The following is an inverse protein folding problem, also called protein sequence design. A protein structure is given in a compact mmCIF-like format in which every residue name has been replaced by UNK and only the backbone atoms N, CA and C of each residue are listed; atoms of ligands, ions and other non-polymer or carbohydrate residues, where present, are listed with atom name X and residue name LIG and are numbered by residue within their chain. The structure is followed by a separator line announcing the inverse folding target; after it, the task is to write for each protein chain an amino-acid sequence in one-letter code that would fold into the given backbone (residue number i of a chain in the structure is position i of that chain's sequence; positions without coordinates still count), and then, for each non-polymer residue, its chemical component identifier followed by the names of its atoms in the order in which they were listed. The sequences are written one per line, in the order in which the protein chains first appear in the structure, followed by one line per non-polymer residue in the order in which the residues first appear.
data_IF_650807039681
#
_entry.id   IF_650807039681
#
_cell.length_a   1.000
_cell.length_b   1.000
_cell.length_c   1.000
_cell.angle_alpha   90.00
_cell.angle_beta   90.00
_cell.angle_gamma   90.00
#
_symmetry.space_group_name_H-M   'P 1'
#
loop_
_entity.id
_entity.type
_entity.pdbx_description
1 polymer ?
#
# COMPACT_ATOMS: atom_id res chain seq x y z
N UNK A 1 -9.36 3.70 27.34
CA UNK A 1 -8.74 4.82 25.96
C UNK A 1 -8.99 3.61 25.18
N UNK A 2 -9.57 3.87 24.00
CA UNK A 2 -8.70 3.01 22.60
C UNK A 2 -7.61 4.17 21.97
N UNK A 3 -6.68 3.53 21.87
CA UNK A 3 -5.50 3.55 21.48
C UNK A 3 -5.67 3.78 19.93
N UNK A 4 -6.37 4.56 19.03
CA UNK A 4 -6.35 4.21 18.07
C UNK A 4 -5.62 4.94 17.07
N UNK A 5 -4.67 4.59 16.59
CA UNK A 5 -3.68 5.17 15.51
C UNK A 5 -3.81 4.98 14.17
N UNK A 6 -4.23 6.80 13.59
CA UNK A 6 -4.39 6.92 12.60
C UNK A 6 -3.23 7.34 11.46
N UNK A 7 -2.50 7.08 10.41
CA UNK A 7 -1.85 8.15 9.58
C UNK A 7 -2.63 8.42 8.08
N UNK A 8 -2.39 9.43 7.61
CA UNK A 8 -2.71 9.33 6.03
C UNK A 8 -1.67 9.07 5.31
N UNK A 9 -1.25 8.26 4.38
CA UNK A 9 -0.35 8.40 3.85
C UNK A 9 -0.11 9.22 2.48
N UNK A 10 0.72 9.92 2.30
CA UNK A 10 1.15 10.92 1.10
C UNK A 10 2.34 10.64 0.20
N UNK A 11 1.95 11.08 -0.92
CA UNK A 11 3.36 10.48 -2.03
C UNK A 11 3.25 12.32 -1.77
N UNK A 12 4.39 12.72 -1.48
CA UNK A 12 4.73 14.47 -1.87
C UNK A 12 3.31 14.93 -0.94
N UNK A 13 2.17 15.29 -1.84
CA UNK A 13 1.13 16.06 -1.60
C UNK A 13 0.06 15.97 -1.70
N UNK A 14 0.29 14.80 -2.83
CA UNK A 14 -0.72 13.32 -3.28
C UNK A 14 -1.37 12.74 -2.22
N UNK A 15 -2.89 12.29 -1.94
CA UNK A 15 -3.37 11.32 -1.32
C UNK A 15 -3.02 9.82 -1.60
N UNK A 16 -2.47 8.81 -1.10
CA UNK A 16 -2.91 7.68 -1.01
C UNK A 16 -3.94 6.97 -0.55
N UNK A 17 -4.12 6.64 0.70
CA UNK A 17 -4.85 6.24 1.39
C UNK A 17 -4.41 6.19 2.98
N UNK A 18 -4.94 5.56 3.85
CA UNK A 18 -5.23 5.76 5.22
C UNK A 18 -4.59 4.42 6.33
N UNK A 19 -3.35 4.41 7.17
CA UNK A 19 -3.44 3.51 7.85
C UNK A 19 -4.34 3.90 9.33
N UNK A 20 -5.06 2.52 9.98
CA UNK A 20 -5.38 2.69 10.92
C UNK A 20 -5.29 1.19 11.53
N UNK A 21 -4.39 1.66 12.82
CA UNK A 21 -4.39 0.50 13.90
C UNK A 21 -5.78 0.68 15.09
N UNK A 22 -5.89 -0.42 15.19
CA UNK A 22 -7.51 -0.42 16.32
C UNK A 22 -7.25 -2.08 17.08
N UNK A 23 -8.16 -2.02 17.96
CA UNK A 23 -8.49 -2.87 18.57
C UNK A 23 -9.77 -3.89 18.33
N UNK A 24 -9.75 -4.81 18.05
CA UNK A 24 -11.98 -5.10 18.11
C UNK A 24 -12.16 -5.99 19.00
N UNK A 25 -13.49 -6.48 18.60
CA UNK A 25 -14.72 -6.30 19.70
C UNK A 25 -13.83 -7.56 21.32
N UNK A 26 -13.05 -8.13 20.75
CA UNK A 26 -12.06 -8.94 21.67
C UNK A 26 -10.68 -8.69 22.54
N UNK A 27 -10.43 -7.34 22.02
CA UNK A 27 -9.29 -6.49 22.26
C UNK A 27 -7.83 -6.92 21.83
N UNK A 28 -8.08 -7.19 20.46
CA UNK A 28 -7.44 -7.83 20.01
C UNK A 28 -6.87 -7.49 19.01
N UNK A 29 -5.68 -6.74 18.47
CA UNK A 29 -4.70 -6.00 17.90
C UNK A 29 -5.05 -6.08 16.34
N UNK A 30 -5.37 -5.05 15.35
CA UNK A 30 -5.51 -4.90 14.11
C UNK A 30 -4.55 -3.94 13.51
N UNK A 31 -4.11 -3.83 12.10
CA UNK A 31 -3.39 -2.83 11.57
C UNK A 31 -5.01 -3.13 10.08
N UNK A 32 -5.06 -2.18 9.61
CA UNK A 32 -5.79 -1.66 8.87
C UNK A 32 -5.14 -0.85 7.71
N UNK A 33 -5.02 -1.01 6.06
CA UNK A 33 -4.36 0.11 5.42
C UNK A 33 -5.45 -0.55 4.58
N UNK A 34 -6.40 1.30 3.95
CA UNK A 34 -7.49 1.45 3.28
C UNK A 34 -6.80 2.55 2.27
N UNK A 35 -7.22 1.64 0.83
CA UNK A 35 -6.34 2.92 -0.18
C UNK A 35 -8.18 2.82 -0.74
N UNK A 36 -8.04 4.36 -1.25
CA UNK A 36 -8.86 4.10 -2.20
C UNK A 36 -8.67 4.98 -3.73
N UNK A 37 -8.79 3.83 -5.01
CA UNK A 37 -8.05 4.44 -5.69
C UNK A 37 -9.16 5.58 -6.70
N UNK A 38 -9.08 7.12 -6.42
CA UNK A 38 -9.87 8.19 -7.82
C UNK A 38 -8.54 8.40 -8.40
N UNK A 39 -8.02 7.96 -9.32
CA UNK A 39 -7.12 8.64 -10.44
C UNK A 39 -8.10 10.03 -10.99
N UNK A 40 -7.57 10.92 -11.01
CA UNK A 40 -8.35 12.18 -11.52
C UNK A 40 -8.38 11.64 -13.00
N UNK A 41 -9.95 12.33 -13.09
CA UNK A 41 -10.89 12.23 -14.71
C UNK A 41 -9.81 13.09 -15.53
N UNK A 42 -9.09 12.67 -16.13
CA UNK A 42 -8.25 13.07 -17.52
C UNK A 42 -9.67 13.04 -18.25
N UNK A 43 -10.60 14.24 -18.61
CA UNK A 43 -11.19 14.37 -19.72
C UNK A 43 -9.86 14.43 -20.86
N UNK A 44 -9.81 13.50 -21.60
CA UNK A 44 -9.31 13.40 -23.11
C UNK A 44 -10.01 14.31 -24.41
N UNK A 45 -9.58 15.85 -24.50
CA UNK A 45 -9.79 16.40 -25.77
C UNK A 45 -9.21 15.80 -26.74
N UNK A 46 -9.93 15.78 -28.17
CA UNK A 46 -9.50 15.74 -29.26
C UNK A 46 -8.50 14.46 -29.95
N UNK A 47 -9.58 13.80 -30.76
CA UNK A 47 -8.87 12.78 -32.08
C UNK A 47 -7.66 12.65 -32.27
N UNK A 48 -7.50 11.19 -32.46
CA UNK A 48 -7.05 10.10 -33.58
C UNK A 48 -6.72 8.60 -33.32
N UNK A 49 -7.42 7.78 -33.41
CA UNK A 49 -7.31 6.34 -32.98
C UNK A 49 -6.67 5.67 -34.35
N UNK A 50 -4.87 5.15 -33.61
CA UNK A 50 -4.40 3.94 -33.79
C UNK A 50 -3.80 3.06 -33.26
N UNK A 51 -4.01 1.79 -33.60
CA UNK A 51 -4.07 0.49 -32.82
C UNK A 51 -3.20 0.20 -32.32
N UNK A 52 -3.12 -0.25 -30.94
CA UNK A 52 -2.69 -1.18 -29.92
C UNK A 52 -3.38 -1.72 -28.98
N UNK A 53 -3.16 -2.88 -28.85
CA UNK A 53 -3.95 -4.08 -28.05
C UNK A 53 -4.79 -3.16 -26.90
N UNK A 54 -5.56 -2.59 -26.68
CA UNK A 54 -6.18 -1.53 -25.89
C UNK A 54 -6.13 -2.43 -24.15
N UNK A 55 -5.39 -1.27 -23.53
CA UNK A 55 -5.36 -2.00 -22.41
C UNK A 55 -6.69 -1.82 -21.36
N UNK A 56 -6.69 -2.24 -20.45
CA UNK A 56 -8.49 -2.83 -19.82
C UNK A 56 -8.23 -1.61 -19.20
N UNK A 57 -8.93 -0.92 -19.70
CA UNK A 57 -9.56 0.88 -18.44
C UNK A 57 -9.68 -0.37 -17.43
N UNK A 58 -9.33 -0.10 -15.72
CA UNK A 58 -10.03 0.39 -14.62
C UNK A 58 -10.69 1.55 -14.57
N UNK A 59 -11.49 1.42 -15.54
CA UNK A 59 -12.66 2.58 -15.32
C UNK A 59 -12.96 2.97 -13.97
N UNK A 60 -12.97 2.09 -13.06
CA UNK A 60 -13.90 1.92 -11.51
C UNK A 60 -13.07 2.28 -10.39
N UNK A 61 -12.81 2.80 -9.40
CA UNK A 61 -12.30 3.00 -8.15
C UNK A 61 -12.22 1.69 -7.55
N UNK A 62 -10.68 1.30 -7.69
CA UNK A 62 -10.63 0.17 -6.94
C UNK A 62 -10.51 0.33 -5.64
N UNK A 63 -11.17 -0.32 -4.84
CA UNK A 63 -10.98 0.12 -3.19
C UNK A 63 -10.16 -1.38 -2.82
N UNK A 64 -8.69 -1.33 -2.09
CA UNK A 64 -8.22 -1.85 -1.54
C UNK A 64 -7.85 -2.04 -0.42
N UNK A 65 -8.77 -3.11 0.73
CA UNK A 65 -8.11 -3.00 1.89
C UNK A 65 -7.60 -4.14 2.53
N UNK A 66 -6.23 -3.70 3.19
CA UNK A 66 -5.26 -5.04 3.60
C UNK A 66 -5.58 -4.51 5.34
N UNK A 67 -5.69 -5.82 5.78
CA UNK A 67 -5.63 -5.90 7.12
C UNK A 67 -4.92 -7.10 7.36
N UNK A 68 -4.35 -6.85 8.74
CA UNK A 68 -3.02 -7.60 9.53
C UNK A 68 -3.87 -7.60 10.77
N UNK A 69 -4.21 -9.45 11.16
CA UNK A 69 -4.54 -9.69 12.19
C UNK A 69 -3.35 -9.80 13.41
N UNK A 70 -3.12 -9.39 14.32
CA UNK A 70 -1.94 -9.91 15.02
C UNK A 70 -2.20 -11.14 15.84
N UNK A 71 -2.94 -11.02 16.45
CA UNK A 71 -3.11 -13.16 17.27
C UNK A 71 -2.97 -14.02 16.30
N UNK A 72 -3.78 -13.75 15.06
CA UNK A 72 -4.02 -14.85 14.00
C UNK A 72 -2.72 -14.87 13.14
N UNK A 73 -1.63 -13.82 13.63
CA UNK A 73 -0.62 -13.59 12.21
C UNK A 73 -1.41 -13.82 10.17
N UNK A 74 -2.52 -13.00 10.26
CA UNK A 74 -3.20 -13.40 9.09
C UNK A 74 -3.16 -12.17 8.49
N UNK A 75 -2.94 -11.96 7.04
CA UNK A 75 -3.06 -10.89 6.21
C UNK A 75 -4.00 -11.00 5.34
N UNK A 76 -5.11 -10.23 5.30
CA UNK A 76 -6.52 -9.99 5.25
C UNK A 76 -6.34 -9.53 3.89
N UNK A 77 -5.94 -9.59 2.64
CA UNK A 77 -6.59 -8.87 1.23
C UNK A 77 -7.94 -8.54 0.60
N UNK A 78 -8.38 -7.01 0.73
CA UNK A 78 -9.52 -7.55 0.58
C UNK A 78 -9.90 -6.61 -0.58
N UNK A 79 -9.99 -6.70 -2.17
CA UNK A 79 -10.03 -5.43 -3.26
C UNK A 79 -11.85 -5.52 -3.94
N UNK A 80 -12.00 -4.56 -3.77
CA UNK A 80 -13.15 -4.10 -4.54
C UNK A 80 -12.72 -3.54 -5.85
N UNK A 81 -13.59 -4.55 -7.05
CA UNK A 81 -13.49 -4.09 -8.50
C UNK A 81 -14.64 -4.18 -9.09
N UNK A 82 -15.09 -2.83 -8.74
CA UNK A 82 -16.86 -2.48 -9.73
C UNK A 82 -17.88 -3.38 -8.84
N UNK A 83 -17.67 -3.11 -7.75
CA UNK A 83 -18.33 -3.75 -6.49
C UNK A 83 -18.74 -5.31 -6.42
N UNK A 84 -17.66 -5.82 -7.21
CA UNK A 84 -17.21 -7.05 -6.71
C UNK A 84 -16.68 -7.18 -5.63
N UNK A 85 -16.40 -8.01 -4.69
CA UNK A 85 -15.46 -8.04 -3.48
C UNK A 85 -14.45 -9.53 -3.90
N UNK A 86 -13.31 -9.55 -3.59
CA UNK A 86 -12.49 -10.71 -4.05
C UNK A 86 -11.64 -10.34 -2.69
N UNK A 87 -11.43 -11.73 -1.64
CA UNK A 87 -10.65 -11.67 -0.66
C UNK A 87 -9.82 -12.95 -0.53
N UNK A 88 -8.46 -12.19 -0.34
CA UNK A 88 -7.43 -13.58 -0.36
C UNK A 88 -6.58 -13.00 1.24
N UNK A 89 -6.30 -14.38 1.76
CA UNK A 89 -5.71 -14.74 2.95
C UNK A 89 -4.15 -15.04 2.91
N UNK A 90 -3.43 -14.64 3.39
CA UNK A 90 -2.51 -15.25 4.15
C UNK A 90 -1.78 -15.43 5.37
N UNK A 91 -1.17 -16.72 5.68
CA UNK A 91 -0.50 -16.68 6.54
C UNK A 91 0.94 -16.27 6.93
N UNK A 92 0.99 -15.27 7.46
CA UNK A 92 2.66 -14.85 8.24
C UNK A 92 2.99 -15.48 9.36
N UNK A 93 4.48 -15.51 9.10
CA UNK A 93 5.20 -16.82 10.23
C UNK A 93 5.87 -15.45 11.18
N UNK A 94 6.08 -15.73 12.72
CA UNK A 94 6.74 -15.13 13.45
C UNK A 94 7.34 -15.67 13.57
N UNK A 95 8.56 -14.82 13.69
CA UNK A 95 9.16 -13.36 13.19
C UNK A 95 9.16 -13.39 11.94
N UNK A 96 8.77 -12.26 11.37
CA UNK A 96 8.75 -12.35 9.92
C UNK A 96 9.66 -11.93 9.40
N UNK A 97 10.10 -12.45 8.29
CA UNK A 97 11.55 -13.16 7.41
C UNK A 97 11.53 -11.98 6.22
N UNK A 98 11.08 -11.46 5.76
CA UNK A 98 10.66 -10.93 4.31
C UNK A 98 9.76 -9.46 4.62
N UNK A 99 9.39 -8.99 3.60
CA UNK A 99 8.54 -7.88 2.87
C UNK A 99 6.97 -8.25 3.63
N UNK A 100 6.50 -8.03 3.64
CA UNK A 100 5.02 -7.80 4.49
C UNK A 100 4.14 -7.59 3.22
N UNK A 101 3.85 -6.75 2.44
CA UNK A 101 3.12 -6.67 0.50
C UNK A 101 4.47 -5.46 0.51
N UNK A 102 3.78 -5.12 -1.12
CA UNK A 102 4.26 -4.26 -2.12
C UNK A 102 3.21 -3.71 -2.82
N UNK A 103 3.23 -2.22 -3.26
CA UNK A 103 2.44 -1.72 -3.97
C UNK A 103 3.05 -1.25 -4.77
N UNK A 104 3.00 -1.49 -6.09
CA UNK A 104 3.23 -0.78 -7.74
C UNK A 104 2.56 0.18 -7.85
N UNK A 105 2.84 1.40 -8.24
CA UNK A 105 1.79 2.34 -9.05
C UNK A 105 2.91 2.81 -9.97
N UNK A 106 1.88 2.98 -11.39
CA UNK A 106 1.87 3.97 -12.19
C UNK A 106 1.50 4.64 -12.55
N UNK A 107 1.53 5.67 -12.65
CA UNK A 107 1.43 6.97 -12.97
C UNK A 107 1.20 7.69 -12.16
N UNK A 108 1.87 7.07 -10.87
CA UNK A 108 1.58 8.01 -9.22
C UNK A 108 1.40 9.29 -9.28
N UNK A 109 1.70 9.73 -10.29
CA UNK A 109 1.59 11.52 -10.56
C UNK A 109 -0.29 11.37 -10.69
N UNK A 110 -0.59 11.13 -11.12
CA UNK A 110 -2.49 11.10 -11.34
C UNK A 110 -3.06 10.75 -9.98
N UNK A 111 -2.53 10.21 -8.84
CA UNK A 111 -3.15 10.35 -7.63
C UNK A 111 -4.00 11.95 -7.46
N UNK A 112 -5.18 11.45 -6.72
CA UNK A 112 -5.76 13.72 -5.88
C UNK A 112 -4.89 14.26 -5.31
N UNK A 113 -4.20 15.25 -5.10
CA UNK A 113 -3.82 16.06 -4.24
C UNK A 113 -4.45 16.26 -2.98
N UNK A 114 -4.23 15.94 -1.92
CA UNK A 114 -4.59 16.79 -1.17
C UNK A 114 -3.89 17.26 0.24
N UNK A 115 -4.47 18.29 1.22
CA UNK A 115 -3.93 19.15 1.53
C UNK A 115 -4.19 19.42 2.96
N UNK A 116 -5.24 18.82 3.46
CA UNK A 116 -5.80 18.71 4.84
C UNK A 116 -5.87 17.46 5.44
N UNK A 117 -4.99 16.79 6.10
CA UNK A 117 -5.11 15.73 6.98
C UNK A 117 -4.17 15.68 8.27
N UNK A 118 -4.80 15.88 9.25
CA UNK A 118 -4.43 15.69 10.69
C UNK A 118 -3.45 14.89 11.13
N UNK A 119 -2.91 13.96 10.19
CA UNK A 119 -1.83 12.79 10.77
C UNK A 119 -1.01 12.84 9.71
N UNK A 120 -0.64 13.05 8.67
CA UNK A 120 0.85 12.76 7.30
C UNK A 120 1.50 12.11 7.41
N UNK A 121 1.78 11.02 6.97
CA UNK A 121 3.05 10.13 6.59
C UNK A 121 3.26 10.87 5.13
N UNK A 122 4.27 11.93 5.06
CA UNK A 122 4.38 12.31 3.88
C UNK A 122 5.84 10.99 3.39
N UNK A 123 5.61 10.58 2.19
CA UNK A 123 6.55 9.73 1.56
C UNK A 123 7.35 10.58 0.27
N UNK A 124 8.83 10.61 -0.17
CA UNK A 124 9.14 11.68 -0.66
C UNK A 124 9.34 10.81 -2.54
N UNK A 125 8.54 11.36 -3.06
CA UNK A 125 9.11 10.30 -4.63
C UNK A 125 10.47 10.04 -5.42
N UNK A 126 10.77 9.52 -5.85
CA UNK A 126 11.44 9.36 -7.09
C UNK A 126 11.88 10.99 -7.72
N UNK A 127 12.67 11.50 -8.45
CA UNK A 127 12.10 12.71 -9.50
C UNK A 127 11.93 12.70 -10.51
N UNK A 128 12.25 11.18 -11.30
CA UNK A 128 12.15 10.97 -12.73
C UNK A 128 11.65 9.76 -12.92
N UNK A 129 10.50 9.45 -12.05
CA UNK A 129 9.78 8.33 -12.50
C UNK A 129 8.18 8.44 -12.32
N UNK A 130 7.45 7.85 -13.53
CA UNK A 130 6.47 7.80 -13.55
C UNK A 130 6.01 6.16 -12.93
N UNK A 131 6.49 5.15 -12.35
CA UNK A 131 6.16 4.19 -11.95
C UNK A 131 7.28 4.02 -10.32
N UNK A 132 6.16 3.66 -9.05
CA UNK A 132 7.10 3.70 -8.20
C UNK A 132 6.42 2.47 -7.33
N UNK A 133 7.11 2.42 -6.38
CA UNK A 133 6.75 0.88 -5.43
C UNK A 133 6.62 1.55 -4.01
N UNK A 134 5.69 1.04 -3.28
CA UNK A 134 5.68 1.40 -1.61
C UNK A 134 5.71 -0.16 -1.18
N UNK A 135 7.16 -0.07 -0.21
CA UNK A 135 7.42 -1.09 0.47
C UNK A 135 6.44 -1.54 1.87
N UNK A 136 5.83 -2.07 2.11
CA UNK A 136 4.96 -2.40 3.84
C UNK A 136 5.66 -3.68 4.38
N UNK A 137 6.61 -3.36 5.36
CA UNK A 137 7.08 -4.30 6.06
C UNK A 137 6.87 -3.95 7.82
N UNK A 138 7.79 -4.59 8.36
CA UNK A 138 8.15 -4.28 9.67
C UNK A 138 9.34 -4.70 10.08
N UNK A 139 10.32 -4.14 11.35
CA UNK A 139 11.16 -3.97 11.74
C UNK A 139 11.74 -5.58 11.83
N UNK A 140 12.98 -6.00 11.24
CA UNK A 140 13.55 -7.54 11.26
C UNK A 140 14.17 -7.82 12.64
N UNK A 141 15.18 -8.81 12.90
CA UNK A 141 15.36 -9.19 13.96
C UNK A 141 16.71 -8.01 14.26
N UNK A 142 17.36 -7.51 13.06
CA UNK A 142 18.71 -6.69 13.08
C UNK A 142 18.32 -5.43 13.53
N UNK A 143 17.26 -4.95 13.49
CA UNK A 143 16.87 -3.26 13.46
C UNK A 143 16.59 -2.89 12.11
N UNK A 144 16.65 -3.30 11.10
CA UNK A 144 16.10 -2.73 9.82
C UNK A 144 15.03 -3.43 9.59
N UNK A 145 14.16 -2.80 8.35
CA UNK A 145 13.18 -3.43 7.97
C UNK A 145 13.46 -4.30 6.47
N UNK A 146 12.65 -5.11 6.26
CA UNK A 146 12.89 -5.74 4.88
C UNK A 146 12.60 -5.02 4.27
N UNK A 147 13.35 -4.74 2.78
CA UNK A 147 13.42 -4.10 1.18
C UNK A 147 13.09 -5.19 0.57
N UNK A 148 12.09 -5.42 -0.31
CA UNK A 148 12.59 -6.44 -1.52
C UNK A 148 13.53 -6.38 -2.20
N UNK A 149 14.32 -6.92 -2.28
CA UNK A 149 15.83 -7.28 -3.27
C UNK A 149 15.40 -6.60 -4.54
N UNK A 150 16.06 -5.28 -4.64
CA UNK A 150 16.31 -4.78 -6.12
C UNK A 150 15.39 -3.40 -5.91
N UNK A 151 14.69 -3.29 -4.89
CA UNK A 151 14.20 -2.23 -4.23
C UNK A 151 14.60 -1.36 -3.23
N UNK A 152 14.97 -0.33 -3.53
CA UNK A 152 15.84 0.85 -2.48
C UNK A 152 15.19 2.10 -2.21
N UNK A 153 14.78 2.06 -0.99
CA UNK A 153 14.33 3.88 -0.88
C UNK A 153 14.54 4.58 -0.53
N UNK A 154 14.39 5.88 -1.58
CA UNK A 154 15.04 6.55 -2.06
C UNK A 154 15.44 8.08 -0.75
N UNK A 155 14.50 7.85 0.49
CA UNK A 155 15.25 8.37 1.66
C UNK A 155 14.90 7.31 3.07
N UNK A 156 15.14 6.42 2.72
CA UNK A 156 14.72 5.51 3.68
C UNK A 156 13.46 5.22 4.20
N UNK A 157 13.15 4.82 5.08
CA UNK A 157 11.50 3.89 5.01
C UNK A 157 10.61 4.60 6.54
N UNK A 158 9.70 5.34 6.28
CA UNK A 158 9.11 6.13 7.60
C UNK A 158 8.42 5.02 8.10
N UNK A 159 7.96 5.05 10.02
CA UNK A 159 8.34 4.41 10.54
C UNK A 159 6.73 4.83 11.36
N UNK A 160 6.06 3.56 12.38
CA UNK A 160 5.04 4.05 12.69
C UNK A 160 5.24 2.60 14.18
N UNK A 161 5.30 3.33 15.37
CA UNK A 161 4.89 2.88 16.82
C UNK A 161 3.61 2.14 16.54
N UNK A 162 3.71 0.36 17.08
CA UNK A 162 2.68 -0.35 17.21
C UNK A 162 2.68 -0.89 18.77
N UNK A 163 1.74 -0.70 19.28
CA UNK A 163 1.26 -1.29 20.25
C UNK A 163 1.01 -3.19 20.77
N UNK A 164 1.93 -3.62 19.75
CA UNK A 164 1.64 -4.62 19.80
C UNK A 164 3.75 -5.88 19.70
N UNK A 165 3.59 -6.80 20.66
CA UNK A 165 4.64 -7.47 20.71
C UNK A 165 4.53 -8.61 19.59
N UNK A 166 5.44 -9.58 18.85
CA UNK A 166 6.63 -9.06 18.81
C UNK A 166 6.56 -7.37 17.71
N UNK A 167 5.73 -7.16 16.99
CA UNK A 167 5.62 -6.16 15.83
C UNK A 167 5.53 -4.81 16.03
N UNK A 168 6.63 -4.40 16.79
CA UNK A 168 6.26 -2.92 17.31
C UNK A 168 6.44 -2.01 16.45
N UNK A 169 6.93 -2.36 15.15
CA UNK A 169 7.05 -0.82 14.47
C UNK A 169 7.02 -1.34 13.45
N UNK A 170 5.63 -0.22 12.49
CA UNK A 170 5.52 -0.61 11.25
C UNK A 170 6.16 0.31 10.08
N UNK A 171 6.81 -0.15 9.19
CA UNK A 171 7.89 0.60 8.54
C UNK A 171 7.01 0.53 6.87
N UNK A 172 6.95 2.02 6.17
CA UNK A 172 6.59 2.24 4.97
C UNK A 172 7.87 2.63 4.06
N UNK A 173 7.88 2.41 3.03
CA UNK A 173 9.21 3.05 2.44
C UNK A 173 8.23 3.19 0.51
N UNK A 174 9.50 3.87 0.55
CA UNK A 174 8.87 4.34 -0.90
C UNK A 174 10.21 4.48 -1.76
N UNK A 175 10.43 4.02 -3.84
CA UNK A 175 11.28 3.46 -4.21
C UNK A 175 10.92 3.34 -5.96
N UNK A 176 11.66 3.82 -6.52
CA UNK A 176 11.26 3.75 -8.01
C UNK A 176 10.80 2.17 -8.47
N UNK A 177 9.97 2.39 -9.38
CA UNK A 177 9.33 0.94 -10.00
C UNK A 177 10.63 0.34 -11.53
N UNK A 178 11.75 -0.01 -11.29
CA UNK A 178 12.85 -0.35 -12.72
C UNK A 178 11.49 -0.81 -13.60
N UNK A 179 11.14 -1.83 -13.26
CA UNK A 179 9.95 -2.64 -13.84
C UNK A 179 8.84 -1.82 -14.16
N UNK A 180 8.39 -1.87 -15.43
CA UNK A 180 7.54 -0.77 -15.97
C UNK A 180 5.96 -2.09 -16.00
N UNK A 181 5.19 -1.84 -14.82
CA UNK A 181 4.26 -2.60 -14.79
C UNK A 181 3.32 -2.52 -15.89
N UNK A 182 2.69 -3.36 -16.39
CA UNK A 182 2.75 -3.34 -18.06
C UNK A 182 0.80 -2.65 -17.51
N UNK A 183 0.28 -2.72 -16.77
CA UNK A 183 -1.41 -2.27 -15.85
C UNK A 183 -1.18 -0.81 -15.74
N UNK A 184 -1.83 0.00 -16.24
CA UNK A 184 -2.19 0.95 -15.85
C UNK A 184 -3.12 1.08 -14.56
N UNK A 185 -2.61 1.89 -13.46
CA UNK A 185 -2.90 2.01 -11.88
C UNK A 185 -2.06 1.22 -10.79
N UNK A 186 -2.32 0.47 -10.21
CA UNK A 186 -1.50 -0.08 -8.86
C UNK A 186 -1.58 -1.77 -8.89
N UNK A 187 -0.54 -2.77 -8.53
CA UNK A 187 -0.38 -3.83 -8.10
C UNK A 187 -0.05 -4.15 -7.06
N UNK A 188 -0.84 -4.94 -6.82
CA UNK A 188 -0.60 -5.25 -5.53
C UNK A 188 0.63 -6.82 -5.66
N UNK A 189 1.91 -6.77 -4.60
CA UNK A 189 2.46 -7.80 -4.47
C UNK A 189 2.81 -8.26 -3.26
N UNK A 190 2.20 -9.88 -3.09
CA UNK A 190 2.26 -10.52 -1.64
C UNK A 190 3.22 -11.49 -1.62
N UNK A 191 4.54 -11.37 -0.95
CA UNK A 191 5.55 -12.48 -1.00
C UNK A 191 5.30 -13.60 -0.37
N UNK A 192 3.76 -13.70 0.42
CA UNK A 192 3.56 -14.53 1.05
C UNK A 192 2.76 -15.91 0.46
N UNK A 193 2.66 -17.08 0.82
CA UNK A 193 1.92 -17.94 0.35
C UNK A 193 0.42 -18.11 0.82
N UNK A 194 -0.39 -17.76 0.19
CA UNK A 194 -1.87 -18.14 0.31
C UNK A 194 -2.15 -19.07 1.44
N UNK A 195 -3.32 -18.63 2.00
CA UNK A 195 -4.04 -19.46 3.31
C UNK A 195 -4.76 -20.46 2.36
N UNK A 196 -4.65 -22.12 2.58
CA UNK A 196 -5.69 -22.71 1.86
C UNK A 196 -7.06 -22.51 2.85
#
# INVERSE_FOLDING_TARGET
MSNEIKSHLLIGNKYLGSLLYFKDAQGRGCLKLSFKNMLADLTRGTDVPTTLPVPIKRTDPTTLDISYKFPDNLLEVKEIVNGKTERAFYKVPLPVSGVLFMIRIKDWQTLDNDQQKPSPLVLTPPINTNSIVIIFSFLGENGLPFTARGYQPTEGMGTIDLPESPLNTFCIGLAEDPNNNSANGFELVVPLPKAN
#
